data_IF_802771098058
#
_entry.id   IF_802771098058
#
_cell.length_a   1.000
_cell.length_b   1.000
_cell.length_c   1.000
_cell.angle_alpha   90.00
_cell.angle_beta   90.00
_cell.angle_gamma   90.00
#
_symmetry.space_group_name_H-M   'P 1'
#
loop_
_entity.id
_entity.type
_entity.pdbx_description
1 polymer ?
#
# COMPACT_ATOMS: atom_id res chain seq x y z
N UNK A 1 59.64 30.35 10.49
CA UNK A 1 58.50 29.86 9.45
C UNK A 1 58.33 28.38 9.32
N UNK A 2 59.45 27.64 8.87
CA UNK A 2 59.69 26.34 8.48
C UNK A 2 59.14 25.11 9.89
N UNK A 3 59.48 25.60 11.22
CA UNK A 3 59.09 24.38 11.77
C UNK A 3 57.43 24.60 12.51
N UNK A 4 57.05 25.69 12.38
CA UNK A 4 55.43 25.92 12.38
C UNK A 4 54.49 24.81 11.28
N UNK A 5 55.26 24.68 9.93
CA UNK A 5 54.33 24.03 9.50
C UNK A 5 54.44 22.57 9.59
N UNK A 6 55.71 21.76 10.57
CA UNK A 6 56.11 20.88 10.89
C UNK A 6 55.24 20.04 11.88
N UNK A 7 54.57 20.92 12.87
CA UNK A 7 53.74 21.27 14.04
C UNK A 7 52.62 20.97 13.46
N UNK A 8 51.90 21.56 12.61
CA UNK A 8 50.41 21.41 11.94
C UNK A 8 50.50 20.52 11.38
N UNK A 9 51.42 19.89 10.63
CA UNK A 9 51.01 18.74 9.68
C UNK A 9 50.20 17.50 10.03
N UNK A 10 50.26 17.24 11.05
CA UNK A 10 49.22 15.98 11.44
C UNK A 10 48.21 16.43 11.66
N UNK A 11 47.67 17.70 12.27
CA UNK A 11 46.54 18.40 12.11
C UNK A 11 45.65 18.21 11.22
N UNK A 12 46.69 18.76 10.07
CA UNK A 12 46.10 18.76 8.73
C UNK A 12 45.67 17.21 7.91
N UNK A 13 46.81 16.58 8.28
CA UNK A 13 46.34 14.90 7.47
C UNK A 13 45.01 14.41 8.60
N UNK A 14 44.97 15.14 9.82
CA UNK A 14 43.56 14.23 10.55
C UNK A 14 42.70 15.29 9.55
N UNK A 15 42.55 16.31 9.19
CA UNK A 15 41.50 17.00 8.65
C UNK A 15 41.10 16.29 7.59
N UNK A 16 42.04 16.17 6.45
CA UNK A 16 41.96 15.85 5.09
C UNK A 16 41.62 14.44 5.32
N UNK A 17 41.64 13.34 6.26
CA UNK A 17 41.43 12.36 6.48
C UNK A 17 39.77 12.38 7.09
N UNK A 18 39.63 13.09 8.41
CA UNK A 18 38.08 12.88 8.98
C UNK A 18 37.44 13.89 8.20
N UNK A 19 37.57 14.99 7.67
CA UNK A 19 36.57 15.70 6.96
C UNK A 19 35.81 14.91 5.87
N UNK A 20 36.61 14.61 4.98
CA UNK A 20 36.22 13.27 3.91
C UNK A 20 35.44 11.96 4.52
N UNK A 21 35.99 11.36 5.62
CA UNK A 21 35.07 10.33 6.30
C UNK A 21 33.78 11.02 6.87
N UNK A 22 33.71 12.27 7.51
CA UNK A 22 32.33 12.58 7.82
C UNK A 22 31.55 13.13 6.79
N UNK A 23 31.87 13.47 5.60
CA UNK A 23 31.16 14.14 4.11
C UNK A 23 30.69 12.93 3.47
N UNK A 24 31.53 11.71 3.88
CA UNK A 24 30.70 10.25 3.23
C UNK A 24 29.82 9.79 4.15
N UNK A 25 29.91 9.51 5.57
CA UNK A 25 28.97 9.23 6.27
C UNK A 25 27.90 9.89 6.45
N UNK A 26 28.18 11.43 6.45
CA UNK A 26 26.88 12.03 6.53
C UNK A 26 26.15 11.55 5.00
N UNK A 27 26.91 11.17 4.10
CA UNK A 27 26.02 10.83 2.68
C UNK A 27 25.69 9.67 2.48
N UNK A 28 26.08 8.72 3.03
CA UNK A 28 25.78 7.13 3.31
C UNK A 28 24.99 7.22 4.15
N UNK A 29 24.42 7.44 5.67
CA UNK A 29 23.55 7.00 6.58
C UNK A 29 21.91 7.54 5.95
N UNK A 30 22.12 8.89 5.68
CA UNK A 30 20.35 9.10 4.61
C UNK A 30 20.32 8.08 3.37
N UNK A 31 21.05 7.41 2.87
CA UNK A 31 20.80 7.10 1.60
C UNK A 31 21.11 5.57 2.50
N UNK A 32 21.57 5.13 3.00
CA UNK A 32 21.10 3.48 3.35
C UNK A 32 19.47 3.90 4.53
N UNK A 33 19.15 4.52 5.00
CA UNK A 33 18.12 4.92 5.45
C UNK A 33 17.01 5.11 5.00
N UNK A 34 16.93 6.09 3.78
CA UNK A 34 16.00 6.06 2.31
C UNK A 34 15.92 4.79 1.62
N UNK A 35 16.67 3.88 1.79
CA UNK A 35 16.74 2.76 1.32
C UNK A 35 15.16 1.78 2.26
N UNK A 36 16.04 1.60 3.06
CA UNK A 36 15.07 0.99 4.09
C UNK A 36 13.44 1.77 4.69
N UNK A 37 13.52 3.00 4.39
CA UNK A 37 12.21 3.60 4.06
C UNK A 37 11.31 3.02 2.82
N UNK A 38 11.82 3.25 1.86
CA UNK A 38 11.46 2.98 0.71
C UNK A 38 10.82 1.63 0.52
N UNK A 39 8.90 1.44 0.14
CA UNK A 39 8.30 0.65 0.66
C UNK A 39 9.15 -0.50 -0.24
N UNK A 40 8.71 -1.96 0.32
CA UNK A 40 9.03 -3.06 -0.42
C UNK A 40 7.61 -3.16 -1.90
N UNK A 41 7.64 -3.14 -2.76
CA UNK A 41 6.49 -3.55 -3.60
C UNK A 41 6.24 -4.64 -3.73
N UNK A 42 5.42 -4.89 -3.69
CA UNK A 42 5.00 -6.58 -4.30
C UNK A 42 3.88 -6.37 -4.96
N UNK A 43 3.71 -6.92 -6.39
CA UNK A 43 2.78 -6.61 -7.52
C UNK A 43 2.79 -7.68 -7.81
N UNK A 44 0.73 -8.59 -7.71
CA UNK A 44 0.43 -9.27 -8.62
C UNK A 44 -0.90 -9.36 -9.31
N UNK A 45 -0.68 -10.32 -10.60
CA UNK A 45 -1.80 -9.78 -11.38
C UNK A 45 -3.01 -10.02 -11.03
N UNK A 46 -4.45 -9.91 -11.62
CA UNK A 46 -5.81 -10.51 -11.17
C UNK A 46 -5.73 -11.65 -11.13
N UNK A 47 -6.14 -12.15 -9.64
CA UNK A 47 -6.37 -13.33 -9.63
C UNK A 47 -5.00 -14.04 -9.03
N UNK A 48 -3.95 -13.45 -9.44
CA UNK A 48 -2.51 -14.08 -8.61
C UNK A 48 -2.63 -13.57 -6.89
N UNK A 49 -1.92 -14.45 -6.27
CA UNK A 49 -1.81 -14.15 -5.13
C UNK A 49 -0.29 -13.02 -4.47
N UNK A 50 -0.38 -12.14 -3.25
CA UNK A 50 0.86 -11.82 -2.72
C UNK A 50 1.20 -12.08 -1.52
N UNK A 51 2.18 -11.85 -1.10
CA UNK A 51 2.53 -12.10 0.00
C UNK A 51 3.48 -11.33 0.76
N UNK A 52 2.85 -10.83 1.66
CA UNK A 52 3.36 -9.83 2.83
C UNK A 52 3.48 -9.67 4.15
N UNK A 53 4.19 -9.18 5.19
CA UNK A 53 3.44 -9.23 6.68
C UNK A 53 3.32 -10.78 6.89
N UNK A 54 3.94 -12.08 6.55
CA UNK A 54 3.38 -13.31 6.49
C UNK A 54 1.87 -13.18 6.57
N UNK A 55 1.57 -12.32 5.91
CA UNK A 55 -0.14 -12.73 5.37
C UNK A 55 0.35 -13.06 3.68
N UNK A 56 -0.98 -13.86 3.08
CA UNK A 56 -1.25 -13.98 2.33
C UNK A 56 -2.61 -13.42 1.46
N UNK A 57 -2.39 -12.39 0.10
CA UNK A 57 -3.31 -11.67 -0.23
C UNK A 57 -3.95 -11.96 -1.66
N UNK A 58 -5.18 -12.05 -1.76
CA UNK A 58 -5.89 -12.25 -3.25
C UNK A 58 -6.83 -11.48 -3.38
N UNK A 59 -6.94 -11.03 -4.89
CA UNK A 59 -8.80 -10.61 -5.19
C UNK A 59 -9.41 -11.75 -5.42
N UNK A 60 -10.62 -11.92 -4.47
CA UNK A 60 -11.77 -12.78 -5.00
C UNK A 60 -12.62 -12.27 -5.82
N UNK A 61 -12.55 -11.11 -5.97
CA UNK A 61 -13.80 -10.21 -6.50
C UNK A 61 -13.49 -9.04 -6.95
N UNK A 62 -14.22 -8.08 -7.60
CA UNK A 62 -13.89 -7.01 -7.74
C UNK A 62 -14.87 -6.20 -8.80
N UNK A 63 -15.67 -4.82 -8.64
CA UNK A 63 -16.28 -4.32 -9.70
C UNK A 63 -16.78 -2.70 -9.19
N UNK A 64 -17.28 -2.29 -10.19
CA UNK A 64 -17.61 -0.97 -10.28
C UNK A 64 -18.78 -0.52 -10.07
N UNK A 65 -19.81 0.45 -9.67
CA UNK A 65 -21.19 0.43 -9.17
C UNK A 65 -21.18 1.84 -9.78
N UNK A 66 -21.65 2.21 -10.84
CA UNK A 66 -21.79 3.20 -11.31
C UNK A 66 -23.18 4.31 -11.01
N UNK A 67 -22.92 5.71 -10.44
CA UNK A 67 -24.35 6.16 -9.67
C UNK A 67 -25.21 6.20 -10.34
N UNK A 68 -26.40 5.49 -9.66
CA UNK A 68 -28.25 4.88 -10.64
C UNK A 68 -28.09 3.75 -10.72
N UNK A 69 -27.06 3.17 -10.58
CA UNK A 69 -27.27 1.74 -10.41
C UNK A 69 -28.01 0.85 -9.38
N UNK A 70 -29.50 0.53 -9.35
CA UNK A 70 -30.42 -0.04 -8.44
C UNK A 70 -30.72 0.78 -7.41
N UNK A 71 -30.32 0.54 -5.64
CA UNK A 71 -30.36 1.59 -5.03
C UNK A 71 -29.14 2.43 -4.52
N UNK A 72 -28.49 2.41 -5.35
CA UNK A 72 -27.12 3.62 -5.06
C UNK A 72 -27.45 4.97 -5.50
N UNK A 73 -27.10 6.03 -4.65
CA UNK A 73 -27.07 7.20 -4.70
C UNK A 73 -26.18 7.58 -4.85
N UNK A 74 -25.12 8.21 -5.65
CA UNK A 74 -23.59 8.47 -5.54
C UNK A 74 -23.81 10.08 -5.90
N UNK A 75 -22.93 10.99 -5.47
CA UNK A 75 -22.72 12.28 -6.62
C UNK A 75 -22.80 12.19 -8.01
N UNK A 76 -22.37 13.07 -8.66
CA UNK A 76 -21.87 12.95 -10.25
C UNK A 76 -20.75 12.90 -10.39
N UNK A 77 -21.11 11.37 -11.85
CA UNK A 77 -20.07 11.48 -12.00
C UNK A 77 -18.37 10.02 -10.98
N UNK A 78 -19.66 10.33 -9.95
CA UNK A 78 -18.76 9.11 -8.68
C UNK A 78 -19.30 7.78 -9.33
N UNK A 79 -18.22 6.61 -9.20
CA UNK A 79 -18.78 5.05 -9.51
C UNK A 79 -18.37 4.43 -7.26
N UNK A 80 -19.17 3.70 -7.17
CA UNK A 80 -18.38 2.70 -6.22
C UNK A 80 -17.06 1.97 -6.12
N UNK A 81 -15.95 2.14 -6.50
CA UNK A 81 -15.50 0.38 -6.99
C UNK A 81 -15.13 -0.54 -5.08
N UNK A 82 -15.65 -1.87 -5.37
CA UNK A 82 -15.53 -2.82 -4.74
C UNK A 82 -14.45 -3.47 -4.72
N UNK A 83 -13.79 -4.08 -4.32
CA UNK A 83 -13.32 -5.64 -3.58
C UNK A 83 -12.99 -6.58 -2.97
N UNK A 84 -13.34 -7.35 -3.22
CA UNK A 84 -13.35 -8.72 -1.89
C UNK A 84 -11.97 -9.22 -1.91
N UNK A 85 -11.15 -9.19 -0.66
CA UNK A 85 -9.86 -9.76 -0.66
C UNK A 85 -9.95 -10.77 0.05
N UNK A 86 -8.88 -11.76 -0.33
CA UNK A 86 -8.78 -13.15 0.77
C UNK A 86 -7.24 -13.08 1.16
N UNK A 87 -7.54 -12.66 2.65
CA UNK A 87 -6.65 -12.95 3.97
C UNK A 87 -5.94 -14.19 4.27
N UNK A 88 -4.48 -14.75 4.20
CA UNK A 88 -4.72 -15.95 4.56
C UNK A 88 -3.42 -15.76 5.36
N UNK A 89 -2.78 -16.54 6.53
CA UNK A 89 -1.86 -16.66 7.13
C UNK A 89 -0.64 -17.28 6.28
N UNK A 90 0.51 -16.77 6.15
CA UNK A 90 1.77 -17.73 5.63
C UNK A 90 2.68 -17.86 6.70
N UNK A 91 2.41 -18.73 7.71
CA UNK A 91 3.45 -19.46 8.58
C UNK A 91 3.74 -18.15 9.61
N UNK A 92 3.09 -18.61 10.77
CA UNK A 92 3.86 -18.23 11.94
C UNK A 92 3.57 -16.46 12.46
N UNK A 93 2.98 -15.72 11.66
CA UNK A 93 2.72 -14.02 11.83
C UNK A 93 1.59 -13.68 12.73
N UNK A 94 1.75 -12.87 13.54
CA UNK A 94 1.16 -12.64 14.35
C UNK A 94 0.63 -11.25 13.78
N UNK A 95 -0.84 -11.52 13.42
CA UNK A 95 -1.62 -10.19 13.49
C UNK A 95 -1.00 -8.90 13.04
N UNK A 96 -0.75 -8.63 11.62
CA UNK A 96 -0.76 -7.56 10.83
C UNK A 96 -1.84 -7.19 10.97
N UNK A 97 -2.25 -5.50 11.36
CA UNK A 97 -2.93 -4.13 10.95
C UNK A 97 -2.59 -4.00 9.29
N UNK A 98 -3.44 -3.85 8.81
CA UNK A 98 -3.70 -3.35 7.15
C UNK A 98 -4.42 -1.94 6.39
N UNK A 99 -3.72 -1.38 6.13
CA UNK A 99 -4.57 0.09 5.24
C UNK A 99 -4.95 -0.54 3.79
N UNK A 100 -5.51 0.00 3.32
CA UNK A 100 -6.31 -0.76 2.12
C UNK A 100 -6.96 0.39 1.21
N UNK A 101 -6.22 0.74 0.28
CA UNK A 101 -6.44 1.74 -0.38
C UNK A 101 -6.18 1.29 -2.08
N UNK A 102 -7.47 2.07 -2.93
CA UNK A 102 -7.37 1.85 -4.49
C UNK A 102 -6.48 2.88 -5.09
N UNK A 103 -5.95 2.67 -5.87
CA UNK A 103 -4.52 3.39 -6.77
C UNK A 103 -4.95 2.97 -7.94
N UNK A 104 -4.60 4.72 -8.76
CA UNK A 104 -4.48 4.39 -10.11
C UNK A 104 -3.04 5.85 -10.52
N UNK A 105 -3.05 5.14 -11.84
CA UNK A 105 -2.09 6.11 -12.69
C UNK A 105 -2.89 7.70 -12.89
N UNK A 106 -2.09 8.35 -12.30
CA UNK A 106 -2.26 9.87 -12.32
C UNK A 106 -1.42 10.68 -12.90
N UNK A 107 -1.43 12.26 -13.36
CA UNK A 107 -0.98 12.76 -14.24
C UNK A 107 1.14 13.49 -13.36
N UNK A 108 0.80 13.30 -11.96
CA UNK A 108 1.46 14.00 -11.28
C UNK A 108 2.70 12.64 -10.15
N UNK A 109 1.64 11.60 -10.59
CA UNK A 109 1.90 10.44 -9.71
C UNK A 109 0.62 9.44 -9.52
N UNK A 110 0.75 8.41 -8.66
CA UNK A 110 -0.45 7.66 -8.12
C UNK A 110 -1.64 8.70 -7.76
N UNK A 111 -2.83 8.28 -8.04
CA UNK A 111 -4.32 9.09 -7.37
C UNK A 111 -4.30 7.62 -6.50
N UNK A 112 -4.70 8.15 -5.25
CA UNK A 112 -5.46 7.25 -4.27
C UNK A 112 -6.22 7.83 -3.87
N UNK A 113 -7.37 6.52 -3.48
CA UNK A 113 -8.71 6.64 -3.66
C UNK A 113 -9.16 6.30 -1.46
N UNK A 114 -8.75 6.68 -0.50
CA UNK A 114 -9.33 5.67 0.95
C UNK A 114 -10.41 4.59 0.57
N UNK A 115 -9.90 3.20 1.82
CA UNK A 115 -11.83 2.88 1.49
C UNK A 115 -12.94 3.52 2.49
N UNK A 116 -14.05 3.37 1.87
CA UNK A 116 -14.83 4.49 2.33
C UNK A 116 -15.56 3.50 3.77
N UNK A 117 -15.81 3.68 4.88
CA UNK A 117 -16.08 3.07 5.39
C UNK A 117 -17.63 3.45 6.16
N UNK A 118 -18.35 4.22 5.74
CA UNK A 118 -19.98 4.56 5.28
C UNK A 118 -20.57 4.40 4.11
N UNK A 119 -20.62 3.51 3.49
CA UNK A 119 -21.21 2.83 3.02
C UNK A 119 -22.33 3.42 2.49
N UNK A 120 -23.38 2.91 3.90
CA UNK A 120 -24.18 2.50 3.90
C UNK A 120 -25.64 3.78 3.26
N UNK A 121 -24.62 5.21 3.62
CA UNK A 121 -25.10 6.39 3.26
C UNK A 121 -25.37 6.43 1.21
N UNK A 122 -24.76 5.45 0.98
CA UNK A 122 -24.87 5.80 -0.69
C UNK A 122 -25.83 4.59 -0.80
N UNK A 123 -26.61 4.03 -0.10
CA UNK A 123 -27.80 2.98 -0.48
C UNK A 123 -26.48 1.38 -0.75
N UNK A 124 -25.49 1.33 -0.63
CA UNK A 124 -24.87 0.14 -0.86
C UNK A 124 -24.47 -0.85 0.44
N UNK A 125 -25.43 -2.01 0.38
CA UNK A 125 -24.95 -2.82 1.65
C UNK A 125 -23.75 -3.81 1.64
N UNK A 126 -22.38 -3.63 2.67
CA UNK A 126 -21.64 -4.34 2.73
C UNK A 126 -22.23 -5.84 2.61
N UNK A 127 -21.77 -7.15 1.93
CA UNK A 127 -22.08 -8.55 2.36
C UNK A 127 -21.97 -9.13 3.78
N UNK A 128 -22.66 -10.00 4.38
CA UNK A 128 -22.60 -10.55 5.24
C UNK A 128 -21.26 -11.41 5.54
N UNK A 129 -20.40 -11.38 6.80
CA UNK A 129 -19.34 -12.33 6.90
C UNK A 129 -18.06 -11.14 6.20
N UNK A 130 -18.57 -10.00 5.72
CA UNK A 130 -16.78 -9.40 5.41
C UNK A 130 -16.41 -8.47 6.43
N UNK A 131 -15.10 -8.76 6.66
CA UNK A 131 -14.53 -7.16 7.49
C UNK A 131 -14.20 -5.87 6.69
N UNK A 132 -14.32 -5.04 7.16
CA UNK A 132 -13.90 -3.78 6.70
C UNK A 132 -12.39 -3.26 6.79
N UNK A 133 -11.29 -4.10 6.89
CA UNK A 133 -10.12 -3.88 7.04
C UNK A 133 -9.38 -5.33 7.42
N UNK A 134 -7.88 -5.14 7.63
CA UNK A 134 -7.68 -6.45 8.66
C UNK A 134 -7.69 -6.44 9.82
N UNK A 135 -8.49 -7.21 10.47
CA UNK A 135 -8.49 -7.62 11.85
C UNK A 135 -7.90 -8.49 11.78
N UNK A 136 -7.19 -8.24 13.11
CA UNK A 136 -5.68 -9.24 13.66
C UNK A 136 -6.01 -10.16 14.68
N UNK A 137 -7.35 -9.97 15.22
CA UNK A 137 -8.41 -10.73 16.09
C UNK A 137 -9.19 -11.66 15.26
N UNK A 138 -9.61 -11.23 13.80
CA UNK A 138 -10.48 -12.33 12.88
C UNK A 138 -9.71 -13.53 13.07
N UNK A 139 -10.21 -14.54 12.73
CA UNK A 139 -9.93 -16.33 12.78
C UNK A 139 -10.01 -16.23 11.35
N UNK A 140 -8.33 -16.51 10.68
CA UNK A 140 -8.10 -16.16 9.53
C UNK A 140 -8.17 -17.97 8.86
N UNK A 141 -8.41 -18.43 7.96
CA UNK A 141 -8.42 -17.59 6.32
C UNK A 141 -10.02 -16.49 6.95
N UNK A 142 -9.84 -15.14 6.10
CA UNK A 142 -11.11 -14.11 5.99
C UNK A 142 -10.81 -13.57 4.96
N UNK A 143 -12.23 -12.91 4.58
CA UNK A 143 -11.93 -12.08 3.50
C UNK A 143 -12.71 -10.67 4.31
N UNK A 144 -12.22 -9.40 3.14
CA UNK A 144 -12.05 -7.91 3.55
C UNK A 144 -12.63 -7.53 1.95
N UNK A 145 -13.89 -6.46 2.36
CA UNK A 145 -14.85 -6.24 1.54
C UNK A 145 -14.61 -4.40 1.36
N UNK A 146 -13.56 -4.40 0.75
CA UNK A 146 -13.15 -2.55 0.88
C UNK A 146 -13.80 -1.88 -0.55
N UNK A 147 -14.11 -1.05 -0.04
CA UNK A 147 -15.30 -0.43 -0.94
C UNK A 147 -14.85 1.15 -1.31
N UNK A 148 -14.43 1.95 -2.43
CA UNK A 148 -13.96 3.23 -2.36
C UNK A 148 -14.51 4.05 -3.28
N UNK A 149 -14.91 5.49 -3.19
CA UNK A 149 -15.51 6.37 -3.82
C UNK A 149 -14.72 7.14 -4.84
N UNK A 150 -15.28 6.56 -6.00
CA UNK A 150 -14.04 7.43 -6.96
C UNK A 150 -14.52 7.78 -8.60
N UNK A 151 -14.10 8.75 -9.68
CA UNK A 151 -14.87 9.01 -10.17
C UNK A 151 -14.98 7.55 -11.12
N UNK A 152 -16.43 7.81 -12.11
CA UNK A 152 -16.88 6.67 -13.33
C UNK A 152 -15.57 6.24 -14.05
N UNK A 153 -15.21 5.14 -14.21
CA UNK A 153 -14.24 4.44 -15.25
C UNK A 153 -12.70 4.41 -14.62
N UNK A 154 -12.40 5.08 -13.07
CA UNK A 154 -11.23 4.51 -12.56
C UNK A 154 -11.00 3.55 -12.11
N UNK A 155 -11.81 2.52 -11.90
CA UNK A 155 -12.02 1.07 -11.77
C UNK A 155 -10.89 0.36 -13.16
N UNK A 156 -10.60 0.73 -14.23
CA UNK A 156 -10.70 -0.11 -15.76
C UNK A 156 -9.18 0.24 -14.73
N UNK A 157 -7.77 1.17 -14.48
CA UNK A 157 -6.31 1.78 -14.56
C UNK A 157 -6.09 1.21 -13.15
N UNK A 158 -7.15 0.79 -11.82
CA UNK A 158 -6.78 0.82 -11.13
C UNK A 158 -6.50 -0.38 -10.50
N UNK A 159 -5.62 -0.68 -9.15
CA UNK A 159 -4.72 -1.52 -8.43
C UNK A 159 -5.71 -0.99 -6.82
N UNK A 160 -5.92 -2.39 -5.87
CA UNK A 160 -5.86 -2.08 -4.67
C UNK A 160 -4.21 -2.27 -4.31
N UNK A 161 -4.26 -1.24 -3.32
CA UNK A 161 -2.75 -0.95 -2.78
C UNK A 161 -3.04 -1.65 -1.28
N UNK A 162 -2.58 -2.57 -0.42
CA UNK A 162 -2.44 -3.22 0.92
C UNK A 162 -1.05 -2.85 1.61
N UNK A 163 -1.04 -1.84 2.49
CA UNK A 163 -0.07 -1.57 3.22
C UNK A 163 0.07 -2.19 4.85
N UNK A 164 0.68 -3.13 4.84
CA UNK A 164 1.12 -3.65 6.23
C UNK A 164 2.47 -3.20 7.12
N UNK A 165 2.35 -3.70 8.21
CA UNK A 165 3.65 -3.25 8.97
C UNK A 165 3.94 -4.49 9.20
N UNK A 166 5.14 -4.38 8.93
CA UNK A 166 6.38 -5.35 9.32
C UNK A 166 7.64 -5.57 9.72
N UNK A 167 7.56 -5.91 10.70
CA UNK A 167 9.01 -5.39 12.29
C UNK A 167 8.92 -3.74 12.03
N UNK A 168 7.93 -3.14 12.40
CA UNK A 168 7.60 -1.59 11.75
C UNK A 168 8.17 -0.82 10.63
N UNK A 169 8.32 -1.61 9.88
CA UNK A 169 8.42 -0.93 8.70
C UNK A 169 7.52 -1.27 7.78
N UNK A 170 6.77 -0.35 6.67
CA UNK A 170 5.70 -0.41 5.58
C UNK A 170 6.01 -1.26 4.98
N UNK A 171 5.29 -2.21 4.54
CA UNK A 171 5.65 -3.39 3.18
C UNK A 171 4.22 -2.87 2.15
N UNK A 172 4.29 -2.47 1.12
CA UNK A 172 3.43 -2.35 0.24
C UNK A 172 3.18 -3.43 -0.77
N UNK A 173 1.85 -4.34 -1.32
CA UNK A 173 1.54 -5.08 -1.78
C UNK A 173 0.28 -4.12 -2.95
N UNK A 174 0.57 -4.66 -3.86
CA UNK A 174 -0.61 -4.04 -4.70
C UNK A 174 -1.01 -5.21 -6.15
N UNK A 175 -2.14 -5.06 -5.92
CA UNK A 175 -3.09 -6.49 -6.35
C UNK A 175 -3.85 -5.61 -7.96
N UNK A 176 -3.49 -6.53 -8.94
CA UNK A 176 -4.44 -5.54 -10.16
C UNK A 176 -5.71 -6.26 -9.96
N UNK A 177 -6.40 -5.02 -9.74
CA UNK A 177 -8.58 -5.90 -10.24
C UNK A 177 -8.28 -6.22 -11.39
N UNK A 178 -9.42 -7.27 -11.18
CA UNK A 178 -9.86 -7.68 -12.65
C UNK A 178 -11.29 -7.41 -12.85
N UNK A 179 -12.51 -6.82 -13.39
CA UNK A 179 -13.61 -6.84 -13.92
C UNK A 179 -14.43 -8.52 -13.82
N UNK A 180 -15.29 -8.60 -13.19
CA UNK A 180 -16.05 -9.43 -12.86
C UNK A 180 -17.55 -9.93 -13.91
N UNK A 181 -17.11 -10.23 -14.44
CA UNK A 181 -18.25 -10.89 -15.65
C UNK A 181 -19.39 -10.77 -14.70
N UNK A 182 -21.00 -10.07 -15.04
CA UNK A 182 -21.80 -10.27 -13.98
C UNK A 182 -22.25 -11.85 -14.21
N UNK A 183 -21.97 -12.21 -15.27
CA UNK A 183 -22.62 -13.68 -15.50
C UNK A 183 -22.52 -14.65 -14.89
N UNK A 184 -22.07 -14.95 -13.82
CA UNK A 184 -21.38 -15.92 -13.31
C UNK A 184 -21.78 -16.07 -12.13
N UNK A 185 -22.36 -14.97 -11.37
CA UNK A 185 -23.28 -15.00 -9.69
C UNK A 185 -24.61 -15.40 -9.61
#
# INVERSE_FOLDING_TARGET
MRAFLRRHRVALVCLVVVVPGLVALLIVVPIAERSAIQPRTVEAAAGETATAGGLEFTVRASQEFPGGSGSIVLPPDAALAAAVIDVAPVGGSDSATCVIDLVAPGPEGPIEWPTEYDVAKYGYGRGEGFATGCDPSATAPYSVESVFLTPTGTFRTAAVRITVTEDGLPVEVTLRLSEQDPAQG
#
